data_IF_215096654464
#
_entry.id   IF_215096654464
#
_cell.length_a   1.000
_cell.length_b   1.000
_cell.length_c   1.000
_cell.angle_alpha   90.00
_cell.angle_beta   90.00
_cell.angle_gamma   90.00
#
_symmetry.space_group_name_H-M   'P 1'
#
loop_
_entity.id
_entity.type
_entity.pdbx_description
1 polymer ?
#
# COMPACT_ATOMS: atom_id res chain seq x y z
N UNK A 1 14.91 -3.62 15.34
CA UNK A 1 16.14 -2.41 15.66
C UNK A 1 17.01 -2.58 14.96
N UNK A 2 18.14 -4.01 14.61
CA UNK A 2 19.11 -4.24 13.75
C UNK A 2 18.70 -4.07 12.52
N UNK A 3 17.64 -4.24 11.76
CA UNK A 3 17.45 -3.79 10.66
C UNK A 3 17.53 -2.46 9.65
N UNK A 4 17.70 -1.47 10.63
CA UNK A 4 17.13 -0.14 10.19
C UNK A 4 18.99 0.13 10.22
N UNK A 5 19.85 -0.38 10.59
CA UNK A 5 21.12 0.00 10.17
C UNK A 5 21.98 -0.60 8.91
N UNK A 6 21.42 -1.47 8.62
CA UNK A 6 21.47 -2.16 7.19
C UNK A 6 21.83 -0.88 5.97
N UNK A 7 20.58 -0.37 6.12
CA UNK A 7 19.64 0.20 5.06
C UNK A 7 20.45 2.26 4.83
N UNK A 8 21.52 2.51 5.58
CA UNK A 8 22.02 3.65 5.86
C UNK A 8 23.01 4.28 4.61
N UNK A 9 23.54 3.16 3.69
CA UNK A 9 24.73 3.30 2.91
C UNK A 9 24.32 3.07 1.26
N UNK A 10 22.97 2.50 0.80
CA UNK A 10 22.67 2.26 -0.10
C UNK A 10 21.49 3.08 -1.17
N UNK A 11 21.75 3.89 -2.09
CA UNK A 11 20.74 4.61 -3.06
C UNK A 11 19.14 3.28 -3.53
N UNK A 12 17.79 4.02 -3.27
CA UNK A 12 16.38 3.04 -3.27
C UNK A 12 16.88 2.31 -4.35
N UNK A 13 17.55 3.33 -5.32
CA UNK A 13 17.89 2.11 -6.96
C UNK A 13 18.66 0.81 -6.64
N UNK A 14 19.71 0.93 -5.97
CA UNK A 14 21.12 -0.26 -5.51
C UNK A 14 20.10 -1.26 -4.72
N UNK A 15 19.28 -0.81 -4.40
CA UNK A 15 18.52 -1.26 -3.21
C UNK A 15 17.53 -2.42 -3.59
N UNK A 16 16.91 -2.22 -4.55
CA UNK A 16 16.03 -2.28 -5.59
C UNK A 16 16.30 -3.63 -6.13
N UNK A 17 17.79 -3.10 -6.68
CA UNK A 17 18.55 -3.96 -7.64
C UNK A 17 18.90 -5.58 -7.02
N UNK A 18 19.09 -5.18 -6.16
CA UNK A 18 19.45 -6.38 -5.30
C UNK A 18 18.65 -7.28 -4.77
N UNK A 19 17.38 -6.55 -4.22
CA UNK A 19 15.99 -7.59 -3.87
C UNK A 19 16.08 -8.35 -5.47
N UNK A 20 15.86 -7.49 -6.58
CA UNK A 20 15.69 -7.80 -8.04
C UNK A 20 16.55 -9.22 -8.38
N UNK A 21 18.18 -8.93 -8.15
CA UNK A 21 18.86 -9.93 -8.44
C UNK A 21 18.89 -11.18 -7.29
N UNK A 22 18.12 -11.18 -6.30
CA UNK A 22 18.06 -12.07 -4.95
C UNK A 22 16.77 -12.81 -5.77
N UNK A 23 15.97 -12.33 -6.60
CA UNK A 23 14.19 -12.78 -7.05
C UNK A 23 15.16 -13.57 -8.31
N UNK A 24 15.90 -13.55 -8.96
CA UNK A 24 16.82 -13.38 -10.39
C UNK A 24 17.67 -14.72 -10.25
N UNK A 25 17.90 -15.07 -9.15
CA UNK A 25 18.85 -16.16 -8.47
C UNK A 25 17.90 -17.28 -7.96
N UNK A 26 16.83 -16.74 -7.50
CA UNK A 26 15.84 -17.67 -6.50
C UNK A 26 14.83 -18.50 -7.49
N UNK A 27 14.46 -17.35 -8.10
CA UNK A 27 12.86 -18.63 -9.18
C UNK A 27 13.41 -17.98 -10.38
N UNK A 28 14.70 -17.37 -10.87
CA UNK A 28 14.62 -17.02 -12.67
C UNK A 28 14.08 -15.91 -13.64
N UNK A 29 13.40 -14.90 -12.53
CA UNK A 29 12.59 -14.08 -13.03
C UNK A 29 13.76 -12.48 -13.18
N UNK A 30 13.92 -11.78 -14.25
CA UNK A 30 14.46 -11.24 -14.19
C UNK A 30 14.10 -10.10 -14.28
N UNK A 31 13.21 -9.09 -12.81
CA UNK A 31 12.71 -8.13 -13.05
C UNK A 31 13.32 -6.79 -13.24
N UNK A 32 14.86 -6.99 -13.43
CA UNK A 32 15.24 -5.94 -14.10
C UNK A 32 15.13 -5.84 -15.30
N UNK A 33 15.46 -6.66 -16.28
CA UNK A 33 15.18 -6.84 -17.86
C UNK A 33 13.76 -6.24 -18.26
N UNK A 34 12.92 -6.63 -16.88
CA UNK A 34 11.28 -5.80 -17.17
C UNK A 34 11.16 -4.74 -17.19
N UNK A 35 11.56 -4.06 -15.76
CA UNK A 35 11.35 -2.58 -15.45
C UNK A 35 12.57 -1.87 -16.06
N UNK A 36 13.90 -2.04 -16.37
CA UNK A 36 14.47 -1.17 -17.67
C UNK A 36 13.86 -1.28 -18.99
N UNK A 37 12.94 -1.55 -19.62
CA UNK A 37 12.20 -1.86 -20.90
C UNK A 37 11.78 -0.77 -21.33
N UNK A 38 12.19 0.52 -21.97
CA UNK A 38 11.44 1.23 -22.26
C UNK A 38 10.57 1.66 -23.03
N UNK A 39 10.47 0.36 -24.34
CA UNK A 39 9.07 0.38 -24.96
C UNK A 39 8.02 -0.42 -24.51
N UNK A 40 7.93 -0.45 -22.97
CA UNK A 40 6.90 -0.74 -22.15
C UNK A 40 6.49 0.58 -21.02
N UNK A 41 5.55 0.86 -21.33
CA UNK A 41 4.71 1.65 -19.96
C UNK A 41 4.84 1.39 -18.50
N UNK A 42 4.94 2.30 -17.82
CA UNK A 42 5.38 1.38 -15.91
C UNK A 42 4.32 0.57 -15.69
N UNK A 43 2.77 0.77 -16.11
CA UNK A 43 1.75 -0.68 -15.83
C UNK A 43 2.54 -1.69 -16.78
N UNK A 44 2.85 -1.82 -17.22
CA UNK A 44 3.02 -2.66 -18.17
C UNK A 44 4.08 -3.59 -17.93
N UNK A 45 5.09 -3.18 -17.01
CA UNK A 45 6.33 -3.34 -16.53
C UNK A 45 5.91 -3.81 -15.20
N UNK A 46 5.14 -3.10 -14.56
CA UNK A 46 4.44 -4.02 -13.13
C UNK A 46 3.90 -5.13 -13.18
N UNK A 47 2.60 -5.11 -14.33
CA UNK A 47 2.15 -6.36 -15.05
C UNK A 47 2.95 -7.59 -15.42
N UNK A 48 3.81 -7.18 -15.82
CA UNK A 48 5.04 -8.46 -16.81
C UNK A 48 5.51 -8.67 -14.87
N UNK A 49 5.78 -7.98 -14.20
CA UNK A 49 6.64 -8.58 -13.34
C UNK A 49 5.85 -9.38 -12.38
N UNK A 50 5.02 -8.63 -12.00
CA UNK A 50 3.47 -9.85 -11.36
C UNK A 50 3.38 -10.85 -12.17
N UNK A 51 3.27 -11.02 -13.01
CA UNK A 51 2.30 -12.86 -14.13
C UNK A 51 3.82 -13.20 -14.14
N UNK A 52 4.92 -13.18 -14.30
CA UNK A 52 6.66 -13.54 -14.21
C UNK A 52 6.53 -14.25 -12.45
N UNK A 53 6.74 -13.50 -11.90
CA UNK A 53 7.00 -13.35 -10.49
C UNK A 53 5.95 -14.57 -10.07
N UNK A 54 4.29 -14.46 -9.97
CA UNK A 54 3.52 -15.37 -9.52
C UNK A 54 3.50 -16.77 -10.12
N UNK A 55 3.70 -16.72 -11.31
CA UNK A 55 3.82 -18.04 -11.93
C UNK A 55 5.40 -18.79 -12.04
N UNK A 56 6.26 -18.02 -11.63
CA UNK A 56 7.37 -18.79 -11.36
C UNK A 56 7.35 -19.51 -9.57
N UNK A 57 7.15 -18.65 -8.56
CA UNK A 57 6.58 -18.69 -7.40
C UNK A 57 5.73 -19.93 -7.38
N UNK A 58 4.06 -20.10 -8.21
CA UNK A 58 3.66 -20.68 -8.16
C UNK A 58 3.98 -22.36 -8.57
N UNK A 59 4.90 -22.54 -9.69
CA UNK A 59 5.87 -23.59 -10.25
C UNK A 59 6.00 -24.12 -9.25
N UNK A 60 7.18 -23.37 -8.19
CA UNK A 60 7.42 -24.02 -6.79
C UNK A 60 6.66 -24.48 -5.93
N UNK A 61 5.74 -24.00 -5.75
CA UNK A 61 4.47 -24.47 -4.95
C UNK A 61 4.16 -25.66 -5.14
N UNK A 62 4.04 -25.95 -6.65
CA UNK A 62 3.08 -27.14 -7.42
C UNK A 62 3.78 -28.27 -7.11
N UNK A 63 5.65 -28.47 -6.88
CA UNK A 63 6.22 -29.35 -7.08
C UNK A 63 6.08 -30.21 -5.53
N UNK A 64 5.66 -31.57 -6.30
CA UNK A 64 5.56 -32.65 -5.10
C UNK A 64 6.73 -33.15 -4.21
N UNK A 65 6.50 -32.38 -2.67
CA UNK A 65 7.23 -32.74 -2.02
C UNK A 65 7.88 -31.04 -0.80
N UNK A 66 7.20 -30.07 -1.11
CA UNK A 66 7.05 -29.00 -1.23
C UNK A 66 7.13 -28.52 0.45
N UNK A 67 6.09 -29.26 1.11
CA UNK A 67 5.23 -29.31 2.23
C UNK A 67 4.03 -29.07 1.79
N UNK A 68 3.55 -28.53 0.77
CA UNK A 68 2.36 -28.16 0.32
C UNK A 68 1.21 -29.63 1.20
N UNK A 69 0.71 -29.80 2.03
CA UNK A 69 -0.46 -30.64 2.48
C UNK A 69 -1.72 -30.07 2.17
N UNK A 70 -2.39 -31.08 1.11
CA UNK A 70 -3.20 -30.83 0.78
C UNK A 70 -4.64 -29.44 0.95
N UNK A 71 -4.43 -28.47 0.51
CA UNK A 71 -6.00 -28.01 0.22
C UNK A 71 -6.60 -27.68 -0.85
N UNK A 72 -7.29 -28.21 -1.43
CA UNK A 72 -8.11 -28.41 -2.58
C UNK A 72 -9.01 -26.52 -2.12
N UNK A 73 -8.15 -25.94 -2.95
CA UNK A 73 -9.04 -24.71 -3.64
C UNK A 73 -10.52 -25.19 -4.14
N UNK A 74 -11.16 -25.39 -3.29
CA UNK A 74 -12.92 -25.22 -3.62
C UNK A 74 -13.07 -23.42 -3.40
N UNK A 75 -13.84 -23.36 -4.81
CA UNK A 75 -14.19 -22.22 -5.17
C UNK A 75 -13.30 -20.67 -5.15
N UNK A 76 -12.16 -20.69 -5.49
CA UNK A 76 -11.53 -19.25 -6.19
C UNK A 76 -10.98 -19.41 -7.70
N UNK A 77 -11.92 -18.90 -8.46
CA UNK A 77 -11.28 -19.07 -10.08
C UNK A 77 -10.26 -17.91 -10.54
N UNK A 78 -8.99 -18.68 -10.19
CA UNK A 78 -7.87 -18.17 -10.32
C UNK A 78 -7.43 -17.26 -11.77
N UNK A 79 -8.38 -17.62 -12.61
CA UNK A 79 -8.14 -17.02 -14.10
C UNK A 79 -9.13 -15.39 -13.76
N UNK A 80 -10.41 -15.92 -13.03
CA UNK A 80 -10.83 -14.33 -13.66
C UNK A 80 -10.25 -13.39 -11.90
N UNK A 81 -9.43 -14.17 -10.78
CA UNK A 81 -8.86 -12.79 -10.27
C UNK A 81 -7.76 -12.39 -10.78
N UNK A 82 -6.83 -13.47 -11.41
CA UNK A 82 -5.26 -12.77 -12.17
C UNK A 82 -6.45 -12.02 -13.36
N UNK A 83 -7.59 -11.96 -14.13
CA UNK A 83 -7.83 -11.15 -14.86
C UNK A 83 -8.48 -9.66 -14.36
N UNK A 84 -8.92 -9.76 -13.37
CA UNK A 84 -9.70 -8.45 -12.69
C UNK A 84 -8.34 -7.79 -12.49
N UNK A 85 -7.18 -8.15 -11.95
CA UNK A 85 -5.77 -7.36 -11.56
C UNK A 85 -5.36 -6.80 -12.71
N UNK A 86 -5.83 -7.90 -14.12
CA UNK A 86 -5.25 -6.93 -15.25
C UNK A 86 -6.16 -6.14 -15.82
N UNK A 87 -7.38 -5.76 -15.56
CA UNK A 87 -8.45 -4.73 -16.58
C UNK A 87 -8.29 -3.30 -15.92
N UNK A 88 -7.75 -2.87 -14.79
CA UNK A 88 -7.56 -1.72 -14.56
C UNK A 88 -6.38 -0.36 -15.04
N UNK A 89 -6.47 0.76 -15.41
CA UNK A 89 -5.74 1.58 -15.85
C UNK A 89 -4.49 1.78 -15.08
N UNK A 90 -4.73 1.39 -13.50
CA UNK A 90 -3.98 1.64 -12.31
C UNK A 90 -3.83 0.16 -11.15
N UNK A 91 -2.89 0.35 -10.73
CA UNK A 91 -2.43 -0.98 -10.70
C UNK A 91 -3.45 -0.92 -8.93
N UNK A 92 -3.62 -2.23 -8.47
CA UNK A 92 -4.55 -2.08 -7.47
C UNK A 92 -3.78 -2.64 -6.16
N UNK A 93 -3.61 -1.68 -5.05
CA UNK A 93 -2.67 -2.13 -4.04
C UNK A 93 -3.43 -2.49 -2.98
N UNK A 94 -3.68 -3.95 -2.00
CA UNK A 94 -4.47 -3.81 -0.82
C UNK A 94 -4.54 -3.12 0.28
N UNK A 95 -5.44 -3.29 1.17
CA UNK A 95 -5.01 -2.37 2.59
C UNK A 95 -4.13 -3.58 3.03
N UNK A 96 -3.39 -2.72 3.83
CA UNK A 96 -2.11 -3.74 4.64
C UNK A 96 -2.94 -3.22 6.28
N UNK A 97 -2.98 -4.17 7.58
CA UNK A 97 -3.49 -3.95 8.56
C UNK A 97 -2.49 -4.25 9.71
N UNK A 98 -2.32 -3.41 10.72
CA UNK A 98 -1.26 -3.80 11.78
C UNK A 98 -2.14 -3.54 12.65
N UNK A 99 -1.47 -3.65 13.83
CA UNK A 99 -2.11 -3.77 15.11
C UNK A 99 -1.76 -2.06 15.75
N UNK A 100 -2.69 -1.39 16.36
CA UNK A 100 -2.98 -0.33 17.11
C UNK A 100 -1.14 0.24 17.36
N UNK A 101 -1.13 -0.22 17.85
CA UNK A 101 0.47 0.15 18.89
C UNK A 101 1.70 0.18 17.73
N UNK A 102 1.48 -0.80 16.26
CA UNK A 102 2.07 -0.25 15.22
C UNK A 102 1.75 1.07 14.25
N UNK A 103 0.47 0.67 14.20
CA UNK A 103 -0.05 2.27 13.38
C UNK A 103 0.13 3.35 14.41
N UNK A 104 0.10 3.77 15.77
CA UNK A 104 0.74 4.62 16.66
C UNK A 104 2.15 4.79 16.25
N UNK A 105 3.17 3.95 16.14
CA UNK A 105 4.77 4.46 15.79
C UNK A 105 4.22 4.83 14.51
N UNK A 106 4.09 4.22 13.33
CA UNK A 106 4.21 4.54 12.23
C UNK A 106 3.72 5.94 11.87
N UNK A 107 2.21 5.89 12.39
CA UNK A 107 1.84 7.86 12.35
C UNK A 107 3.06 8.59 13.17
N UNK A 108 3.93 8.33 13.60
CA UNK A 108 4.86 8.86 14.60
C UNK A 108 6.11 9.78 13.79
N UNK A 109 6.13 8.86 12.92
CA UNK A 109 7.69 8.97 12.09
C UNK A 109 7.48 10.28 11.31
N UNK A 110 8.96 10.87 10.88
CA UNK A 110 8.93 12.14 10.42
C UNK A 110 10.82 12.11 9.78
N UNK A 111 10.64 12.59 8.54
CA UNK A 111 11.73 12.83 7.82
C UNK A 111 12.05 11.55 7.14
N UNK A 112 13.87 11.58 7.16
CA UNK A 112 14.24 10.01 6.90
C UNK A 112 12.94 9.03 7.28
N UNK A 113 13.04 8.48 8.49
CA UNK A 113 12.54 7.77 9.07
C UNK A 113 11.20 7.04 8.20
N UNK A 114 10.35 7.96 7.70
CA UNK A 114 9.30 7.73 6.42
C UNK A 114 9.88 7.37 5.49
N UNK A 115 10.88 7.69 4.68
CA UNK A 115 11.52 7.03 3.54
C UNK A 115 11.99 5.58 4.03
N UNK A 116 12.53 5.47 5.24
CA UNK A 116 13.20 4.13 6.03
C UNK A 116 12.26 2.71 6.38
N UNK A 117 11.08 3.14 6.73
CA UNK A 117 10.18 2.33 7.23
C UNK A 117 9.61 2.02 5.86
N UNK A 118 8.68 2.65 4.76
CA UNK A 118 8.37 2.46 3.65
C UNK A 118 9.29 1.87 2.75
N UNK A 119 10.59 1.94 2.59
CA UNK A 119 11.51 0.97 2.01
C UNK A 119 11.82 0.12 2.55
N UNK A 120 11.71 -0.19 3.86
CA UNK A 120 12.17 -1.51 4.86
C UNK A 120 10.98 -2.63 4.28
N UNK A 121 9.97 -2.21 4.01
CA UNK A 121 8.65 -2.94 4.06
C UNK A 121 9.02 -3.61 2.67
N UNK A 122 9.58 -3.29 1.64
CA UNK A 122 10.05 -4.07 0.46
C UNK A 122 11.03 -5.21 0.53
N UNK A 123 11.91 -5.09 1.58
CA UNK A 123 12.60 -6.44 2.30
C UNK A 123 11.88 -6.86 2.54
N UNK A 124 10.85 -6.95 3.48
CA UNK A 124 9.70 -7.86 4.53
C UNK A 124 9.04 -8.38 3.23
N UNK A 125 8.49 -7.53 2.63
CA UNK A 125 7.35 -8.61 1.17
C UNK A 125 7.98 -9.59 0.59
N UNK A 126 9.43 -8.95 0.23
CA UNK A 126 10.24 -10.27 -0.41
C UNK A 126 10.40 -11.42 0.14
N UNK A 127 10.96 -11.38 1.99
CA UNK A 127 10.87 -12.47 2.90
C UNK A 127 9.39 -13.08 2.48
N UNK A 128 8.33 -12.55 2.90
CA UNK A 128 7.14 -13.26 3.04
C UNK A 128 6.74 -13.50 1.15
N UNK A 129 7.00 -13.01 -0.13
CA UNK A 129 6.79 -14.02 -1.16
C UNK A 129 7.35 -15.69 -1.11
N UNK A 130 8.33 -15.70 -0.34
CA UNK A 130 9.28 -16.80 -0.21
C UNK A 130 8.63 -17.77 0.93
N UNK A 131 8.02 -17.05 1.54
CA UNK A 131 7.80 -18.30 2.56
C UNK A 131 6.67 -19.88 1.88
N UNK A 132 7.01 -20.48 2.52
CA UNK A 132 6.17 -21.92 2.08
C UNK A 132 5.44 -22.84 2.51
N UNK A 133 4.89 -22.25 4.19
CA UNK A 133 4.10 -22.47 5.09
C UNK A 133 2.99 -21.07 5.24
N UNK A 134 2.01 -21.37 5.40
CA UNK A 134 0.89 -20.03 6.26
C UNK A 134 1.63 -19.61 7.47
N UNK A 135 2.26 -20.40 8.55
CA UNK A 135 3.43 -20.22 9.14
C UNK A 135 4.53 -19.41 9.47
N UNK A 136 5.01 -19.71 8.03
CA UNK A 136 6.25 -18.58 8.10
C UNK A 136 6.01 -17.67 7.81
N UNK A 137 4.76 -18.03 6.63
CA UNK A 137 4.41 -16.06 6.49
C UNK A 137 3.39 -15.14 7.21
N UNK A 138 2.84 -16.29 8.42
CA UNK A 138 2.46 -15.28 9.37
C UNK A 138 3.41 -14.93 10.43
N UNK A 139 4.82 -15.42 10.95
CA UNK A 139 6.07 -15.23 10.75
C UNK A 139 6.92 -13.61 10.32
N UNK A 140 6.89 -13.75 9.58
CA UNK A 140 7.10 -12.90 7.96
C UNK A 140 6.38 -11.29 8.59
N UNK A 141 5.16 -11.46 8.43
CA UNK A 141 4.13 -10.57 8.70
C UNK A 141 3.98 -9.69 10.06
N UNK A 142 4.26 -10.84 11.08
CA UNK A 142 3.96 -10.17 12.39
C UNK A 142 5.63 -9.20 12.82
N UNK A 143 6.79 -9.87 12.19
CA UNK A 143 7.96 -9.05 12.08
C UNK A 143 8.15 -8.55 11.39
N UNK A 144 7.36 -7.78 10.10
CA UNK A 144 7.10 -7.03 9.82
C UNK A 144 6.06 -5.43 10.45
N UNK A 145 5.70 -5.77 11.41
CA UNK A 145 4.69 -4.84 11.87
C UNK A 145 3.25 -5.03 11.61
N UNK A 146 3.30 -6.02 10.60
CA UNK A 146 1.58 -6.32 9.98
C UNK A 146 1.09 -7.72 10.46
N UNK A 147 -0.52 -7.41 10.22
CA UNK A 147 -1.48 -8.20 10.90
C UNK A 147 -2.13 -8.89 9.29
N UNK A 148 -2.26 -8.27 8.50
CA UNK A 148 -2.82 -8.92 7.15
C UNK A 148 -2.52 -7.98 5.92
N UNK A 149 -2.47 -8.68 4.57
CA UNK A 149 -2.28 -7.82 3.48
C UNK A 149 -3.49 -8.33 2.85
N UNK A 150 -4.13 -7.63 2.41
CA UNK A 150 -5.26 -7.40 1.52
C UNK A 150 -6.76 -7.73 2.88
N UNK A 151 -8.01 -7.62 2.54
CA UNK A 151 -9.09 -7.41 3.43
C UNK A 151 -9.60 -9.18 3.73
N UNK A 152 -9.52 -9.82 2.23
CA UNK A 152 -9.83 -11.41 3.32
C UNK A 152 -9.02 -12.00 4.09
N UNK A 153 -7.55 -11.33 4.10
CA UNK A 153 -7.19 -12.25 4.47
C UNK A 153 -7.36 -11.81 6.25
N UNK A 154 -7.21 -10.44 6.62
CA UNK A 154 -7.47 -9.72 7.25
C UNK A 154 -9.01 -10.18 7.86
N UNK A 155 -9.92 -10.18 7.45
CA UNK A 155 -11.27 -10.76 7.95
C UNK A 155 -11.15 -12.08 8.30
N UNK A 156 -10.57 -13.46 7.89
CA UNK A 156 -9.94 -14.48 8.42
C UNK A 156 -9.25 -14.44 9.90
N UNK A 157 -8.79 -13.22 9.84
CA UNK A 157 -7.79 -13.14 10.73
C UNK A 157 -8.50 -12.75 12.02
N UNK A 158 -9.51 -11.91 11.76
CA UNK A 158 -10.38 -11.32 12.42
C UNK A 158 -11.66 -12.05 13.62
N UNK A 159 -11.69 -12.34 12.40
CA UNK A 159 -12.43 -14.24 13.01
C UNK A 159 -11.68 -15.17 14.16
N UNK A 160 -10.62 -15.20 13.73
CA UNK A 160 -9.81 -16.28 14.58
C UNK A 160 -9.72 -15.45 15.71
N UNK A 161 -9.19 -14.09 15.86
CA UNK A 161 -9.15 -13.39 17.02
C UNK A 161 -10.32 -13.49 17.83
N UNK A 162 -11.54 -12.86 17.33
CA UNK A 162 -12.85 -13.26 18.28
C UNK A 162 -13.02 -14.62 18.62
N UNK A 163 -12.81 -15.83 18.19
CA UNK A 163 -12.89 -16.97 18.68
C UNK A 163 -11.93 -17.55 19.72
N UNK A 164 -11.20 -16.40 20.01
CA UNK A 164 -9.75 -16.14 21.31
C UNK A 164 -8.61 -16.68 21.06
N UNK A 165 -8.16 -16.61 19.85
CA UNK A 165 -7.28 -17.40 19.41
C UNK A 165 -5.65 -16.05 19.30
N UNK A 166 -4.37 -16.91 19.76
CA UNK A 166 -3.31 -15.92 20.03
C UNK A 166 -2.77 -14.83 18.49
N UNK A 167 -2.72 -13.83 18.70
CA UNK A 167 -2.40 -13.41 17.23
C UNK A 167 -1.74 -13.96 15.97
N UNK A 168 -0.75 -14.49 16.47
CA UNK A 168 0.22 -15.42 15.41
C UNK A 168 -0.92 -16.28 15.18
N UNK A 169 -1.10 -17.37 15.83
CA UNK A 169 -1.92 -18.30 15.58
C UNK A 169 -3.33 -17.49 14.74
N UNK A 170 -4.10 -16.62 14.98
CA UNK A 170 -4.98 -16.02 14.57
C UNK A 170 -4.50 -15.58 12.57
N UNK A 171 -3.56 -15.01 12.89
CA UNK A 171 -2.93 -14.90 11.39
C UNK A 171 -2.94 -16.14 10.49
N UNK A 172 -2.15 -16.91 10.92
CA UNK A 172 -1.73 -18.55 10.60
C UNK A 172 -3.31 -19.34 9.80
N UNK A 173 -4.20 -19.06 10.54
CA UNK A 173 -5.92 -19.04 10.69
C UNK A 173 -6.19 -18.35 9.17
N UNK A 174 -5.68 -17.28 9.80
CA UNK A 174 -6.36 -16.04 8.22
C UNK A 174 -5.56 -16.38 7.12
N UNK A 175 -4.47 -17.11 6.97
CA UNK A 175 -3.64 -17.20 5.64
C UNK A 175 -4.12 -18.33 5.29
N UNK A 176 -4.15 -20.19 5.94
CA UNK A 176 -4.82 -20.92 5.90
C UNK A 176 -6.04 -20.63 5.21
N UNK A 177 -7.38 -20.40 5.81
CA UNK A 177 -9.02 -20.27 5.39
C UNK A 177 -8.23 -19.87 3.72
N UNK A 178 -7.94 -18.83 3.00
CA UNK A 178 -7.85 -17.70 2.07
C UNK A 178 -7.04 -18.51 0.72
N UNK A 179 -5.95 -19.78 1.55
CA UNK A 179 -5.15 -20.29 0.60
C UNK A 179 -3.70 -19.62 1.07
N UNK A 180 -2.91 -20.43 0.99
CA UNK A 180 -1.53 -19.42 0.94
C UNK A 180 -0.85 -18.87 -0.22
N UNK A 181 -1.16 -19.75 -1.86
CA UNK A 181 -1.02 -18.95 -3.00
C UNK A 181 -1.82 -17.62 -2.92
N UNK A 182 -3.02 -17.50 -2.87
CA UNK A 182 -3.54 -16.33 -2.39
C UNK A 182 -2.82 -15.22 -1.76
N UNK A 183 -2.24 -15.50 -0.06
CA UNK A 183 -1.85 -14.66 0.47
C UNK A 183 -0.42 -14.26 0.05
N UNK A 184 0.31 -15.19 -1.11
CA UNK A 184 1.73 -14.73 -1.04
C UNK A 184 1.02 -14.05 -2.80
N UNK A 185 -0.46 -14.37 -3.73
CA UNK A 185 -0.67 -13.52 -4.64
C UNK A 185 -0.69 -12.15 -4.16
N UNK A 186 -1.23 -11.58 -3.17
CA UNK A 186 -1.48 -10.41 -2.16
C UNK A 186 -0.03 -9.91 -2.11
N UNK A 187 0.92 -10.17 -1.45
CA UNK A 187 2.15 -10.08 -1.01
C UNK A 187 3.33 -9.29 -2.53
N UNK A 188 3.29 -10.28 -3.33
CA UNK A 188 3.73 -10.15 -4.54
C UNK A 188 3.58 -8.51 -5.26
N UNK A 189 1.66 -8.55 -5.61
CA UNK A 189 1.39 -6.86 -5.93
C UNK A 189 1.85 -6.08 -5.19
N UNK A 190 1.91 -6.14 -3.65
CA UNK A 190 2.61 -5.08 -3.33
C UNK A 190 4.20 -4.92 -3.13
N UNK A 191 4.75 -5.97 -3.30
CA UNK A 191 6.23 -6.18 -3.60
C UNK A 191 6.67 -5.63 -5.28
N UNK A 192 5.97 -5.93 -5.67
CA UNK A 192 6.21 -5.51 -7.33
C UNK A 192 6.20 -4.01 -7.53
N UNK A 193 5.05 -3.28 -6.95
CA UNK A 193 4.98 -1.94 -6.49
C UNK A 193 5.63 -1.13 -5.73
N UNK A 194 6.00 -1.89 -4.90
CA UNK A 194 7.34 -0.92 -4.36
C UNK A 194 8.58 -1.25 -4.90
N UNK A 195 8.88 -2.34 -5.73
CA UNK A 195 10.32 -2.32 -6.29
C UNK A 195 10.30 -1.31 -7.28
N UNK A 196 8.79 -0.96 -8.36
CA UNK A 196 9.16 -0.06 -9.10
C UNK A 196 9.14 1.41 -8.81
N UNK A 197 8.88 1.54 -7.84
CA UNK A 197 9.11 2.40 -6.83
C UNK A 197 10.58 3.29 -6.54
N UNK A 198 11.30 1.83 -6.45
CA UNK A 198 12.11 1.85 -6.10
C UNK A 198 13.08 2.11 -6.90
N UNK A 199 12.90 1.32 -7.79
CA UNK A 199 13.77 1.56 -9.01
C UNK A 199 14.13 2.26 -10.18
N UNK A 200 12.51 3.28 -10.24
CA UNK A 200 12.28 4.21 -11.30
C UNK A 200 13.29 5.44 -10.84
N UNK A 201 14.54 5.52 -11.79
CA UNK A 201 14.89 7.19 -11.20
C UNK A 201 14.35 8.34 -11.93
N UNK A 202 13.21 8.48 -11.86
CA UNK A 202 12.20 9.41 -11.88
C UNK A 202 12.71 10.65 -10.72
N UNK A 203 12.49 11.96 -10.77
CA UNK A 203 13.31 12.44 -9.69
C UNK A 203 11.40 13.28 -9.13
N UNK A 204 10.73 13.46 -9.44
CA UNK A 204 9.45 13.65 -9.01
C UNK A 204 8.39 12.52 -8.73
N UNK A 205 8.22 12.08 -8.03
CA UNK A 205 7.51 10.69 -7.48
C UNK A 205 7.01 10.56 -6.07
N UNK A 206 6.19 9.65 -5.75
CA UNK A 206 5.68 9.91 -4.50
C UNK A 206 4.95 8.27 -4.29
N UNK A 207 5.55 8.25 -3.01
CA UNK A 207 4.89 6.58 -2.06
C UNK A 207 4.42 7.35 -1.25
N UNK A 208 2.68 6.83 -0.80
CA UNK A 208 1.78 7.65 0.44
C UNK A 208 1.40 6.19 0.83
N UNK A 209 0.69 6.63 2.09
CA UNK A 209 0.37 5.69 3.24
C UNK A 209 -0.83 6.27 3.52
N UNK A 210 -1.52 6.00 3.87
CA UNK A 210 -2.94 6.92 4.27
C UNK A 210 -3.39 5.65 5.53
N UNK A 211 -3.03 5.97 6.90
CA UNK A 211 -3.71 5.21 8.40
C UNK A 211 -5.07 5.64 8.86
N UNK A 212 -6.60 4.75 8.53
CA UNK A 212 -7.59 4.96 9.21
C UNK A 212 -7.47 4.39 10.42
N UNK A 213 -7.63 5.15 11.61
CA UNK A 213 -7.77 4.72 13.20
C UNK A 213 -8.87 5.32 13.30
N UNK A 214 -10.02 4.97 12.50
CA UNK A 214 -11.72 5.21 12.87
C UNK A 214 -12.58 3.93 13.02
N UNK A 215 -14.14 4.42 13.19
CA UNK A 215 -14.48 3.08 13.47
C UNK A 215 -14.98 3.67 11.43
N UNK A 216 -14.91 4.27 10.76
CA UNK A 216 -15.21 4.29 9.49
C UNK A 216 -14.51 3.96 8.20
N UNK A 217 -15.44 3.11 7.01
CA UNK A 217 -15.00 2.65 5.84
C UNK A 217 -14.43 4.45 5.22
N UNK A 218 -14.00 4.50 4.60
CA UNK A 218 -13.20 5.67 3.57
C UNK A 218 -13.05 5.32 2.57
N UNK A 219 -13.97 5.97 1.69
CA UNK A 219 -14.13 5.59 -0.16
C UNK A 219 -13.72 6.73 -0.68
N UNK A 220 -12.96 6.58 -1.88
CA UNK A 220 -12.66 7.71 -2.56
C UNK A 220 -13.69 7.64 -4.16
N UNK A 221 -14.69 8.03 -3.92
CA UNK A 221 -16.01 7.93 -5.16
C UNK A 221 -15.23 7.79 -6.33
N UNK A 222 -15.58 7.77 -7.23
CA UNK A 222 -15.27 7.37 -9.08
C UNK A 222 -13.73 7.86 -9.22
N UNK A 223 -12.85 7.16 -7.89
CA UNK A 223 -11.57 7.67 -8.39
C UNK A 223 -10.58 7.93 -9.53
N UNK A 224 -11.17 6.25 -10.11
CA UNK A 224 -10.29 6.33 -11.37
C UNK A 224 -10.79 7.18 -12.61
N UNK A 225 -11.98 8.14 -12.58
CA UNK A 225 -12.37 9.29 -13.39
C UNK A 225 -11.17 10.29 -13.56
N UNK A 226 -10.68 10.65 -12.06
CA UNK A 226 -9.32 11.38 -11.70
C UNK A 226 -7.92 10.73 -12.11
N UNK A 227 -7.38 9.20 -12.35
CA UNK A 227 -6.04 8.85 -12.52
C UNK A 227 -5.07 10.17 -13.63
N UNK A 228 -5.91 10.87 -14.48
CA UNK A 228 -4.89 11.19 -15.48
C UNK A 228 -5.00 12.54 -15.20
N UNK A 229 -5.50 13.29 -14.19
CA UNK A 229 -5.79 14.61 -14.09
C UNK A 229 -7.22 15.20 -14.58
N UNK A 230 -8.04 14.53 -14.84
CA UNK A 230 -9.33 14.73 -15.22
C UNK A 230 -9.86 14.81 -13.80
N UNK A 231 -10.97 15.79 -14.17
CA UNK A 231 -11.99 16.85 -13.48
C UNK A 231 -13.01 16.02 -12.41
N UNK A 232 -12.61 14.81 -12.31
CA UNK A 232 -14.18 14.02 -11.69
C UNK A 232 -13.51 12.72 -11.09
N UNK A 233 -14.72 12.59 -10.39
CA UNK A 233 -14.47 11.67 -9.13
C UNK A 233 -13.38 12.48 -7.67
N UNK A 234 -13.44 11.90 -6.65
CA UNK A 234 -12.81 12.28 -5.32
C UNK A 234 -11.41 12.17 -5.40
N UNK A 235 -10.63 12.11 -6.29
CA UNK A 235 -9.38 12.02 -6.67
C UNK A 235 -9.32 12.91 -7.87
N UNK A 236 -7.99 13.68 -7.93
CA UNK A 236 -7.92 14.85 -8.45
C UNK A 236 -6.09 14.98 -8.80
N UNK A 237 -5.90 14.82 -10.09
CA UNK A 237 -4.05 15.02 -10.14
C UNK A 237 -3.87 16.55 -10.99
N UNK A 238 -3.68 17.56 -10.47
CA UNK A 238 -3.24 18.68 -10.91
C UNK A 238 -2.11 18.23 -11.91
N UNK A 239 -1.04 17.44 -11.33
CA UNK A 239 0.51 17.22 -12.07
C UNK A 239 0.37 15.66 -12.11
N UNK A 240 0.94 15.01 -12.96
CA UNK A 240 1.52 13.43 -12.63
C UNK A 240 0.39 12.40 -13.18
N UNK A 241 0.24 11.55 -13.05
CA UNK A 241 -0.26 10.46 -12.99
C UNK A 241 -0.36 9.20 -12.06
N UNK A 242 -1.53 8.78 -11.48
CA UNK A 242 -1.83 7.97 -11.13
C UNK A 242 -0.93 6.52 -10.97
N UNK A 243 0.46 5.65 -10.74
CA UNK A 243 0.96 4.46 -11.02
C UNK A 243 -0.02 3.01 -10.17
N UNK A 244 -0.43 3.74 -8.92
CA UNK A 244 -1.01 2.53 -8.23
C UNK A 244 -1.43 3.19 -7.16
N UNK A 245 -2.68 2.80 -6.68
CA UNK A 245 -4.33 3.59 -5.84
C UNK A 245 -4.44 2.06 -5.11
N UNK A 246 -4.44 2.62 -3.95
CA UNK A 246 -5.22 1.74 -3.29
C UNK A 246 -7.05 1.20 -3.10
N UNK A 247 -7.25 0.00 -2.56
CA UNK A 247 -8.50 -0.66 -3.05
C UNK A 247 -8.69 -2.35 -2.37
N UNK A 248 -9.55 -2.25 -1.58
CA UNK A 248 -9.90 -3.34 -1.36
C UNK A 248 -11.62 -3.31 -1.19
N UNK A 249 -11.61 -4.46 -0.98
CA UNK A 249 -13.33 -4.61 -0.83
C UNK A 249 -13.75 -4.84 0.66
N UNK A 250 -14.71 -4.59 1.74
CA UNK A 250 -15.74 -4.24 3.05
C UNK A 250 -15.38 -5.37 3.61
N UNK A 251 -15.32 -6.69 2.83
CA UNK A 251 -15.15 -7.72 3.43
C UNK A 251 -14.96 -9.14 2.02
N UNK A 252 -15.30 -9.93 1.45
CA UNK A 252 -15.68 -10.72 0.51
C UNK A 252 -15.33 -10.12 -1.06
N UNK A 253 -15.11 -11.18 -1.68
CA UNK A 253 -15.25 -10.36 -3.51
C UNK A 253 -16.58 -9.76 -3.82
N UNK A 254 -18.11 -9.74 -3.36
CA UNK A 254 -19.42 -9.24 -3.31
C UNK A 254 -19.32 -7.97 -2.82
N UNK A 255 -18.43 -7.73 -1.80
CA UNK A 255 -18.60 -6.51 -0.88
C UNK A 255 -18.09 -5.69 -1.70
N UNK A 256 -18.75 -3.98 -1.49
CA UNK A 256 -18.42 -2.47 -1.48
C UNK A 256 -16.83 -2.55 -1.44
N UNK A 257 -16.21 -1.69 -2.60
CA UNK A 257 -15.06 -1.53 -2.80
C UNK A 257 -14.81 -0.22 -1.70
N UNK A 258 -13.54 -0.24 -0.95
CA UNK A 258 -13.04 0.82 -0.17
C UNK A 258 -11.82 0.82 -0.29
N UNK A 259 -11.30 2.35 -0.17
CA UNK A 259 -9.64 2.66 -0.26
C UNK A 259 -9.17 2.06 1.04
N UNK A 260 -9.89 2.48 2.05
CA UNK A 260 -9.55 2.39 3.39
C UNK A 260 -10.26 2.01 4.33
N UNK A 261 -10.27 0.59 4.79
CA UNK A 261 -11.14 0.16 5.82
C UNK A 261 -10.89 0.28 6.94
N UNK A 262 -12.41 0.73 8.10
CA UNK A 262 -12.21 1.01 9.09
C UNK A 262 -11.46 0.52 9.75
N UNK A 263 -11.09 0.81 11.47
CA UNK A 263 -10.40 -0.01 12.64
C UNK A 263 -11.10 -1.54 12.93
N UNK A 264 -11.12 -2.09 13.69
CA UNK A 264 -11.52 -3.12 14.29
C UNK A 264 -11.04 -3.35 16.54
N UNK A 265 -12.17 -3.01 16.85
CA UNK A 265 -11.97 -2.18 18.28
C UNK A 265 -12.66 -3.88 18.53
N UNK A 266 -11.48 -5.08 19.74
CA UNK A 266 -11.87 -6.15 20.50
C UNK A 266 -12.26 -5.68 22.01
N UNK A 267 -11.16 -4.15 22.19
CA UNK A 267 -11.89 -3.71 23.42
C UNK A 267 -11.31 -2.24 23.86
N UNK A 268 -11.41 -1.71 24.73
CA UNK A 268 -10.92 -0.58 25.16
C UNK A 268 -9.52 -0.81 25.48
N UNK A 269 -8.07 -0.29 24.46
CA UNK A 269 -6.86 -0.50 24.84
C UNK A 269 -6.03 -2.11 24.87
N UNK A 270 -7.59 -2.53 23.62
CA UNK A 270 -6.55 -4.03 23.72
C UNK A 270 -5.55 -4.16 22.40
N UNK A 271 -4.43 -4.90 22.90
CA UNK A 271 -3.57 -4.81 21.79
C UNK A 271 -3.71 -5.55 20.25
N UNK A 272 -4.90 -5.89 20.67
CA UNK A 272 -4.92 -6.65 19.20
C UNK A 272 -6.24 -5.70 18.32
N UNK A 273 -6.36 -4.41 18.49
CA UNK A 273 -7.08 -3.85 17.80
C UNK A 273 -6.11 -3.59 16.97
N UNK A 274 -7.13 -3.72 15.45
CA UNK A 274 -6.69 -3.36 14.30
C UNK A 274 -6.71 -2.09 13.67
N UNK A 275 -5.73 -1.24 12.97
CA UNK A 275 -5.63 -0.51 11.93
C UNK A 275 -5.29 -0.49 10.73
N UNK A 276 -5.92 -0.05 9.76
CA UNK A 276 -5.68 0.08 8.10
C UNK A 276 -4.83 0.42 7.68
N UNK A 277 -4.45 0.89 6.62
CA UNK A 277 -3.88 1.74 6.05
C UNK A 277 -3.79 1.10 4.50
N UNK A 278 -4.20 2.45 3.76
CA UNK A 278 -3.82 2.03 2.08
C UNK A 278 -2.98 2.62 1.85
N UNK A 279 -2.40 2.26 0.36
CA UNK A 279 -1.19 2.59 -0.24
C UNK A 279 -1.48 3.15 -1.07
N UNK A 280 -0.67 4.16 -2.02
CA UNK A 280 -0.96 4.85 -3.62
C UNK A 280 0.56 5.49 -3.39
N UNK A 281 0.92 5.59 -5.08
CA UNK A 281 2.01 5.41 -5.52
C UNK A 281 1.51 6.73 -6.77
N UNK A 282 2.09 7.59 -7.08
CA UNK A 282 2.12 8.58 -8.05
C UNK A 282 3.12 9.25 -8.29
N UNK A 283 3.58 9.25 -9.43
CA UNK A 283 4.50 9.77 -10.79
C UNK A 283 4.13 10.57 -11.51
N UNK A 284 5.10 11.72 -11.95
CA UNK A 284 5.30 12.68 -13.14
C UNK A 284 5.22 12.08 -14.43
N UNK A 285 4.42 13.52 -14.81
CA UNK A 285 4.17 12.98 -16.59
C UNK A 285 5.49 13.50 -17.19
N UNK A 286 5.92 12.96 -18.21
CA UNK A 286 6.93 13.75 -18.81
C UNK A 286 6.75 15.38 -19.23
N UNK A 287 8.20 16.13 -19.13
CA UNK A 287 8.31 17.61 -18.91
C UNK A 287 8.56 17.96 -17.52
N UNK A 288 8.77 19.34 -17.05
CA UNK A 288 9.10 20.06 -15.94
C UNK A 288 7.88 20.05 -15.31
N UNK A 289 7.43 19.10 -14.41
CA UNK A 289 6.51 18.77 -13.90
C UNK A 289 6.53 17.60 -12.61
N UNK A 290 5.77 17.78 -11.53
CA UNK A 290 5.78 17.21 -10.54
C UNK A 290 4.54 16.18 -10.45
N UNK A 291 4.73 15.42 -9.62
CA UNK A 291 3.56 14.14 -8.88
C UNK A 291 2.63 15.35 -8.21
N UNK A 292 1.63 15.74 -8.10
CA UNK A 292 0.76 16.47 -7.17
C UNK A 292 -0.74 16.61 -7.19
N UNK A 293 -1.48 16.25 -6.28
CA UNK A 293 -3.20 15.69 -6.31
C UNK A 293 -3.35 15.97 -4.93
N UNK A 294 -4.54 15.68 -4.87
CA UNK A 294 -5.69 15.96 -4.04
C UNK A 294 -6.48 14.59 -4.01
N UNK A 295 -6.98 13.77 -3.05
CA UNK A 295 -7.68 12.85 -3.07
C UNK A 295 -8.79 13.36 -1.63
N UNK A 296 -10.21 13.26 -2.21
CA UNK A 296 -11.44 12.78 -0.83
C UNK A 296 -11.75 12.16 -0.38
N UNK A 297 -11.58 11.65 0.84
CA UNK A 297 -11.71 10.12 1.21
C UNK A 297 -13.07 10.53 2.33
N UNK A 298 -14.55 9.35 2.24
CA UNK A 298 -15.46 9.98 2.33
C UNK A 298 -16.48 9.14 3.24
N UNK A 299 -16.65 8.90 3.85
CA UNK A 299 -17.80 8.02 4.55
C UNK A 299 -18.79 9.05 4.88
N UNK A 300 -20.17 7.67 5.41
CA UNK A 300 -21.14 8.70 6.13
C UNK A 300 -21.18 9.93 7.04
N UNK A 301 -19.85 9.39 7.72
CA UNK A 301 -19.97 10.49 8.53
C UNK A 301 -19.23 11.69 8.59
N UNK A 302 -18.19 11.63 7.60
CA UNK A 302 -16.99 12.26 7.93
C UNK A 302 -16.54 12.52 6.24
N UNK A 303 -15.68 13.62 5.62
CA UNK A 303 -15.10 13.87 4.72
C UNK A 303 -13.68 14.51 4.76
N UNK A 304 -12.95 14.05 4.54
CA UNK A 304 -11.72 14.63 4.61
C UNK A 304 -10.79 14.27 2.72
N UNK A 305 -9.99 15.75 2.81
CA UNK A 305 -8.89 15.83 1.80
C UNK A 305 -8.01 15.32 2.54
N UNK A 306 -6.77 14.80 1.52
CA UNK A 306 -5.16 14.28 1.85
C UNK A 306 -4.58 15.01 0.43
N UNK A 307 -3.69 15.94 0.66
CA UNK A 307 -2.93 16.61 -0.42
C UNK A 307 -1.29 16.23 -0.25
N UNK A 308 -0.97 15.37 -1.32
CA UNK A 308 0.43 15.33 -1.71
C UNK A 308 0.77 16.24 -2.87
N UNK A 309 2.27 17.08 -2.65
CA UNK A 309 3.14 17.58 -3.82
C UNK A 309 4.28 17.20 -4.04
N UNK A 310 4.91 17.06 -5.02
CA UNK A 310 6.26 16.78 -5.14
C UNK A 310 6.48 17.91 -6.42
N UNK A 311 6.42 19.00 -6.43
CA UNK A 311 6.49 20.11 -6.98
C UNK A 311 7.63 20.01 -8.12
N UNK A 312 8.14 19.99 -9.29
CA UNK A 312 9.46 20.03 -9.74
C UNK A 312 10.52 21.39 -9.47
N UNK A 313 9.90 22.55 -9.49
CA UNK A 313 10.68 23.71 -8.72
C UNK A 313 10.59 24.30 -7.32
N UNK A 314 9.25 23.85 -6.63
CA UNK A 314 9.06 24.43 -5.41
C UNK A 314 9.68 23.21 -4.29
N UNK A 315 9.11 23.41 -3.46
CA UNK A 315 9.40 22.57 -1.85
C UNK A 315 8.17 21.66 -2.40
N UNK A 316 8.53 20.16 -1.45
CA UNK A 316 7.38 19.09 -1.49
C UNK A 316 6.71 19.72 -0.24
N UNK A 317 5.49 19.21 -0.54
CA UNK A 317 4.77 19.01 1.10
C UNK A 317 3.85 18.18 0.81
N UNK A 318 2.81 18.30 1.94
CA UNK A 318 1.38 17.35 2.29
C UNK A 318 0.44 18.80 3.18
N UNK A 319 -1.00 18.00 2.92
CA UNK A 319 -1.77 18.39 4.01
C UNK A 319 -2.78 17.88 3.99
N UNK A 320 -3.94 18.13 5.05
CA UNK A 320 -4.67 16.79 5.48
C UNK A 320 -5.59 17.90 6.03
N UNK A 321 -6.87 17.92 5.79
CA UNK A 321 -8.02 18.52 6.36
C UNK A 321 -9.52 18.28 6.24
N UNK A 322 -10.63 18.65 7.01
CA UNK A 322 -11.96 18.55 6.61
C UNK A 322 -12.52 18.79 5.80
N UNK A 323 -13.18 18.86 4.38
CA UNK A 323 -14.12 19.23 3.86
C UNK A 323 -15.28 18.61 3.89
N UNK A 324 -16.50 19.56 2.88
CA UNK A 324 -17.55 19.82 2.92
C UNK A 324 -18.29 19.24 1.83
N UNK A 325 -18.84 18.26 1.57
CA UNK A 325 -19.90 18.07 0.47
C UNK A 325 -20.10 18.65 -0.58
N UNK A 326 -20.03 18.00 -1.68
CA UNK A 326 -20.31 19.35 -2.96
C UNK A 326 -19.16 20.45 -3.42
N UNK A 327 -18.42 20.37 -2.48
CA UNK A 327 -16.81 21.42 -2.92
C UNK A 327 -16.02 20.90 -4.08
N UNK A 328 -15.75 21.99 -4.66
CA UNK A 328 -15.13 21.84 -5.91
C UNK A 328 -13.61 21.17 -5.49
N UNK A 329 -13.13 20.29 -6.23
CA UNK A 329 -11.82 19.58 -5.84
C UNK A 329 -10.68 20.39 -6.25
N UNK A 330 -10.71 21.07 -7.16
CA UNK A 330 -9.66 22.34 -7.86
C UNK A 330 -9.40 23.34 -6.75
N UNK A 331 -10.68 23.55 -6.66
CA UNK A 331 -10.61 24.47 -5.03
C UNK A 331 -9.82 24.54 -3.78
N UNK A 332 -10.10 23.31 -3.88
CA UNK A 332 -9.87 22.21 -2.51
C UNK A 332 -8.38 21.99 -3.10
N UNK A 333 -8.06 21.60 -4.12
CA UNK A 333 -6.31 21.24 -4.05
C UNK A 333 -5.42 22.71 -4.10
N UNK A 334 -6.13 23.65 -4.72
CA UNK A 334 -5.63 25.41 -4.64
C UNK A 334 -5.13 25.67 -2.92
N UNK A 335 -6.36 25.31 -2.05
CA UNK A 335 -6.82 25.54 -0.96
C UNK A 335 -5.21 24.85 0.33
N UNK A 336 -5.96 23.38 -0.31
CA UNK A 336 -4.62 23.12 0.55
C UNK A 336 -3.18 23.44 0.38
N UNK A 337 -2.79 23.21 -1.49
CA UNK A 337 -1.68 23.62 -1.94
C UNK A 337 -0.75 24.62 -1.31
N UNK A 338 -1.65 26.22 -0.99
CA UNK A 338 -1.22 27.13 -0.10
C UNK A 338 -0.71 26.71 1.30
N UNK A 339 -1.36 25.74 2.03
CA UNK A 339 -0.89 25.64 3.42
C UNK A 339 -0.27 24.35 3.60
N UNK A 340 0.55 23.55 2.76
CA UNK A 340 1.16 22.03 2.36
C UNK A 340 2.61 22.65 3.22
N UNK A 341 2.99 21.77 4.15
CA UNK A 341 4.20 21.38 4.22
C UNK A 341 4.93 20.40 4.68
N UNK A 342 5.51 20.02 5.30
CA UNK A 342 6.62 19.09 4.99
C UNK A 342 5.81 17.90 6.41
N UNK A 343 5.52 18.49 7.38
CA UNK A 343 4.77 17.73 8.51
C UNK A 343 3.27 18.52 9.30
N UNK A 344 2.24 18.04 8.96
CA UNK A 344 1.23 19.32 9.72
C UNK A 344 0.66 17.88 10.80
N UNK A 345 0.56 17.95 12.05
CA UNK A 345 -0.22 17.77 12.98
C UNK A 345 -1.10 18.25 13.60
N UNK A 346 -2.92 18.40 13.82
CA UNK A 346 -3.35 19.27 14.81
C UNK A 346 -4.75 18.26 14.94
N UNK A 347 -5.96 18.27 15.78
CA UNK A 347 -7.40 17.72 15.84
C UNK A 347 -7.85 18.73 15.92
N UNK A 348 -8.93 18.34 15.03
CA UNK A 348 -10.09 18.97 14.67
C UNK A 348 -11.51 18.05 14.89
N UNK A 349 -12.68 18.49 15.67
CA UNK A 349 -14.10 17.80 15.21
C UNK A 349 -13.64 16.41 16.04
N UNK A 350 -12.80 16.23 17.10
CA UNK A 350 -12.32 14.90 17.59
C UNK A 350 -11.98 14.30 17.25
N UNK A 351 -11.11 14.65 15.99
CA UNK A 351 -9.78 13.41 14.99
C UNK A 351 -8.85 14.16 15.01
N UNK A 352 -7.96 13.41 15.54
CA UNK A 352 -6.42 13.97 15.15
C UNK A 352 -6.20 13.22 13.51
N UNK A 353 -5.38 14.64 13.07
CA UNK A 353 -5.34 14.36 11.34
C UNK A 353 -3.70 14.86 11.55
N UNK A 354 -3.26 14.20 10.73
CA UNK A 354 -1.45 14.02 10.70
C UNK A 354 -0.92 13.84 8.92
N UNK A 355 -0.52 14.45 8.39
CA UNK A 355 0.29 13.95 7.27
C UNK A 355 1.89 14.66 7.03
N UNK A 356 2.68 13.56 7.02
CA UNK A 356 4.65 13.80 6.90
C UNK A 356 4.81 12.99 5.71
N UNK A 357 5.54 14.20 4.89
CA UNK A 357 6.89 13.70 3.75
C UNK A 357 8.00 13.82 4.45
N UNK A 358 9.06 13.14 3.61
CA UNK A 358 9.98 12.81 4.22
C UNK A 358 11.16 13.73 3.95
N UNK A 359 11.51 14.63 3.09
CA UNK A 359 12.19 15.87 2.77
C UNK A 359 11.36 17.06 2.34
N UNK A 360 11.76 18.45 2.44
CA UNK A 360 10.98 19.71 1.49
C UNK A 360 11.59 19.70 0.28
N UNK A 361 12.18 18.66 -0.08
CA UNK A 361 13.07 19.05 -1.23
C UNK A 361 13.90 17.64 -1.60
N UNK A 362 14.04 17.40 -2.99
CA UNK A 362 14.42 15.91 -3.69
C UNK A 362 13.16 15.59 -4.16
N UNK A 363 13.64 14.18 -4.93
CA UNK A 363 13.08 13.35 -5.97
C UNK A 363 11.92 12.63 -5.70
N UNK A 364 12.60 11.96 -4.74
CA UNK A 364 12.09 10.63 -4.12
C UNK A 364 10.87 10.67 -2.91
N UNK A 365 9.78 10.91 -2.91
CA UNK A 365 9.07 11.57 -1.90
C UNK A 365 8.37 10.14 -0.58
N UNK A 366 8.43 9.99 0.18
CA UNK A 366 7.85 9.46 1.15
C UNK A 366 6.70 10.04 2.10
N UNK A 367 5.39 9.55 1.69
CA UNK A 367 4.76 9.97 2.77
C UNK A 367 3.43 9.07 3.35
N UNK A 368 3.38 8.95 4.54
CA UNK A 368 2.42 8.79 5.85
C UNK A 368 1.55 10.12 6.35
N UNK A 369 -0.16 9.51 5.71
CA UNK A 369 -0.76 10.10 6.36
C UNK A 369 -2.22 9.62 7.27
N UNK A 370 -2.89 10.45 8.18
CA UNK A 370 -3.45 9.85 9.12
C UNK A 370 -4.27 10.16 9.49
N UNK A 371 -5.75 9.54 9.64
CA UNK A 371 -6.67 10.01 10.67
C UNK A 371 -7.12 8.84 11.71
N UNK A 372 -7.52 9.56 13.22
CA UNK A 372 -7.39 9.24 14.41
C UNK A 372 -8.61 9.44 15.04
N UNK A 373 -9.59 8.49 15.37
CA UNK A 373 -10.37 8.84 16.66
C UNK A 373 -10.26 8.75 18.10
#
# INVERSE_FOLDING_TARGET
>A
MELVSTYSHLSDRLFAEQIMESIKERHGVDLRAIFANDALSERKKARIARVRLLEALLEEVGRPGSGATGLVATDFDEDTALERMLDTEVDIEPNLSMTRSDANFVMGLRGDDVRLYLSSLTKRFENMQNAKTPGQLAIELVSGGLVSVGVPMAVETIKALRAGQALLTAIRTGITSIGLKTAIGAVVVVLVGFLLYLFLENPKKILGMVINDTDEHFVVKDWEKGVDGKKAGDLYLAFGHMASFMQDNEGGLISPKVQIRARINFGPNDPENLVFAGIYFADRNFGMRGAEGVMIFSSPKIRFAHLFAVPYFEDNGTYIGFVTEGEDIEKIYKDFYGKRQVSVSYTERNYRLAANVNAPRGGVVACIASIVQ
#
